data_IF_337390462478
#
_entry.id   IF_337390462478
#
_cell.length_a   1.000
_cell.length_b   1.000
_cell.length_c   1.000
_cell.angle_alpha   90.00
_cell.angle_beta   90.00
_cell.angle_gamma   90.00
#
_symmetry.space_group_name_H-M   'P 1'
#
loop_
_entity.id
_entity.type
_entity.pdbx_description
1 polymer ?
#
# COMPACT_ATOMS: atom_id res chain seq x y z
N UNK A 1 6.70 -1.87 -8.49
CA UNK A 1 6.28 -0.52 -7.78
C UNK A 1 5.02 -0.44 -8.03
N UNK A 2 4.17 -0.03 -8.89
CA UNK A 2 3.21 0.17 -9.20
C UNK A 2 1.99 -0.63 -8.60
N UNK A 3 2.41 -1.66 -8.94
CA UNK A 3 1.30 -3.19 -8.81
C UNK A 3 1.02 -3.28 -7.17
N UNK A 4 1.85 -3.03 -6.37
CA UNK A 4 1.45 -3.39 -4.76
C UNK A 4 1.08 -1.86 -4.41
N UNK A 5 1.33 -1.12 -5.09
CA UNK A 5 0.49 0.31 -4.40
C UNK A 5 -1.05 -0.20 -4.99
N UNK A 6 -1.51 -0.77 -5.95
CA UNK A 6 -2.64 -0.72 -6.53
C UNK A 6 -3.41 -1.75 -5.22
N UNK A 7 -2.71 -3.03 -4.90
CA UNK A 7 -2.98 -4.15 -4.04
C UNK A 7 -3.41 -3.52 -3.01
N UNK A 8 -2.58 -2.58 -2.15
CA UNK A 8 -2.83 -2.16 -0.74
C UNK A 8 -3.88 -1.23 -1.24
N UNK A 9 -4.58 -0.05 -2.09
CA UNK A 9 -5.79 0.50 -2.12
C UNK A 9 -6.28 -0.17 -2.72
N UNK A 10 -5.95 -1.26 -3.71
CA UNK A 10 -7.38 -2.36 -3.49
C UNK A 10 -7.68 -2.86 -2.48
N UNK A 11 -7.29 -3.16 -1.40
CA UNK A 11 -7.41 -3.91 -0.61
C UNK A 11 -8.10 -2.83 0.85
N UNK A 12 -7.50 -2.55 1.09
CA UNK A 12 -8.35 -0.87 1.61
C UNK A 12 -10.01 -0.35 1.30
N UNK A 13 -9.97 -0.31 -0.05
CA UNK A 13 -11.49 -0.12 -1.01
C UNK A 13 -12.20 -1.45 -0.57
N UNK A 14 -11.64 -2.59 -0.65
CA UNK A 14 -12.43 -3.80 -0.21
C UNK A 14 -12.59 -3.79 1.51
N UNK A 15 -11.87 -3.68 2.10
CA UNK A 15 -12.36 -3.59 3.59
C UNK A 15 -13.42 -2.60 3.90
N UNK A 16 -13.11 -1.22 3.28
CA UNK A 16 -14.29 0.00 3.69
C UNK A 16 -15.35 -0.40 2.93
N UNK A 17 -15.29 -1.42 1.78
CA UNK A 17 -17.13 -2.03 1.22
C UNK A 17 -17.03 -2.46 2.22
N UNK A 18 -16.31 -3.96 2.23
CA UNK A 18 -17.30 -5.29 3.68
C UNK A 18 -17.66 -4.40 4.61
N UNK A 19 -16.87 -3.38 5.17
CA UNK A 19 -18.00 -2.36 6.67
C UNK A 19 -19.25 -2.51 6.34
N UNK A 20 -19.46 -1.35 5.12
CA UNK A 20 -20.49 -1.25 4.74
C UNK A 20 -21.21 -1.81 4.64
N UNK A 21 -21.02 -3.03 3.84
CA UNK A 21 -21.88 -3.78 3.27
C UNK A 21 -22.61 -4.68 4.43
N UNK A 22 -22.52 -4.96 5.56
CA UNK A 22 -22.44 -6.08 6.88
C UNK A 22 -23.83 -4.54 7.15
N UNK A 23 -23.64 -3.19 6.99
CA UNK A 23 -25.20 -2.29 7.01
C UNK A 23 -26.36 -2.67 5.90
N UNK A 24 -25.40 -2.64 4.39
CA UNK A 24 -26.16 -2.62 3.59
C UNK A 24 -27.04 -3.96 2.74
N UNK A 25 -27.02 -4.84 3.85
CA UNK A 25 -27.60 -6.30 2.75
C UNK A 25 -27.18 -6.61 1.48
N UNK A 26 -25.74 -6.10 1.09
CA UNK A 26 -25.17 -7.01 0.09
C UNK A 26 -25.34 -6.13 -1.25
N UNK A 27 -25.62 -4.75 -0.78
CA UNK A 27 -26.25 -3.84 -2.18
C UNK A 27 -24.87 -2.73 -2.55
N UNK A 28 -23.52 -3.32 -3.44
CA UNK A 28 -22.72 -2.93 -2.99
C UNK A 28 -22.39 -1.85 -4.41
N UNK A 29 -23.13 -2.37 -5.05
CA UNK A 29 -23.32 -0.95 -6.12
C UNK A 29 -23.91 0.33 -5.48
N UNK A 30 -24.59 0.33 -5.09
CA UNK A 30 -25.43 1.44 -4.43
C UNK A 30 -24.09 2.12 -3.30
N UNK A 31 -23.60 1.35 -2.41
CA UNK A 31 -22.68 1.93 -1.36
C UNK A 31 -21.24 2.18 -1.86
N UNK A 32 -20.60 1.62 -3.00
CA UNK A 32 -19.63 1.96 -4.22
C UNK A 32 -18.86 3.46 -4.30
N UNK A 33 -19.92 3.82 -4.61
CA UNK A 33 -19.88 5.77 -5.13
C UNK A 33 -19.34 6.15 -3.58
N UNK A 34 -20.15 6.32 -2.43
CA UNK A 34 -19.73 6.75 -1.18
C UNK A 34 -18.60 6.12 -0.48
N UNK A 35 -18.28 4.59 -0.86
CA UNK A 35 -17.23 4.28 -0.51
C UNK A 35 -15.58 4.67 -0.78
N UNK A 36 -15.77 4.68 -2.23
CA UNK A 36 -14.85 5.80 -2.68
C UNK A 36 -14.51 6.92 -2.49
N UNK A 37 -15.79 7.57 -2.64
CA UNK A 37 -15.98 9.28 -2.21
C UNK A 37 -15.15 9.22 -0.51
N UNK A 38 -15.04 8.61 0.62
CA UNK A 38 -15.01 8.43 1.91
C UNK A 38 -13.39 8.22 1.96
N UNK A 39 -12.65 7.23 0.58
CA UNK A 39 -11.38 7.16 0.73
C UNK A 39 -10.56 8.38 -0.45
N UNK A 40 -11.38 8.74 -0.92
CA UNK A 40 -10.62 10.21 -1.69
C UNK A 40 -10.49 11.27 -0.80
N UNK A 41 -11.81 11.50 0.33
CA UNK A 41 -11.23 12.67 0.65
C UNK A 41 -11.27 12.80 2.63
N UNK A 42 -10.81 11.11 3.11
CA UNK A 42 -9.94 11.02 4.16
C UNK A 42 -8.43 10.96 4.11
N UNK A 43 -8.01 11.62 4.56
CA UNK A 43 -6.57 12.01 4.86
C UNK A 43 -5.86 10.66 4.75
N UNK A 44 -4.72 10.68 4.44
CA UNK A 44 -3.87 9.11 4.59
C UNK A 44 -2.45 9.57 5.85
N UNK A 45 -2.50 8.72 6.49
CA UNK A 45 -1.59 8.46 7.40
C UNK A 45 -0.09 8.84 6.88
N UNK A 46 -0.18 8.29 5.60
CA UNK A 46 1.58 7.91 5.45
C UNK A 46 1.89 9.15 4.88
N UNK A 47 0.87 9.98 4.08
CA UNK A 47 0.65 11.63 3.21
C UNK A 47 0.19 12.90 4.31
N UNK A 48 -0.67 12.41 5.07
CA UNK A 48 -0.97 13.81 5.65
C UNK A 48 -2.04 14.02 4.93
N UNK A 49 -2.28 13.67 3.93
CA UNK A 49 -3.37 14.58 2.91
C UNK A 49 -4.05 13.57 2.58
N UNK A 50 -5.31 14.01 1.27
CA UNK A 50 -6.24 13.02 0.71
C UNK A 50 -5.59 13.36 -0.62
N UNK A 51 -6.39 11.96 -0.82
CA UNK A 51 -5.90 11.33 -2.22
C UNK A 51 -6.82 12.70 -3.37
N UNK A 52 -7.89 12.91 -2.58
CA UNK A 52 -8.22 14.34 -3.62
C UNK A 52 -7.23 15.89 -3.60
N UNK A 53 -6.78 15.88 -2.70
CA UNK A 53 -5.75 17.17 -2.73
C UNK A 53 -4.72 17.18 -3.56
N UNK A 54 -4.08 15.54 -3.64
CA UNK A 54 -2.83 15.43 -4.54
C UNK A 54 -2.92 15.36 -6.09
N UNK A 55 -4.64 14.98 -6.27
CA UNK A 55 -4.68 15.43 -7.29
C UNK A 55 -5.53 16.51 -8.03
N UNK A 56 -6.13 17.58 -7.04
CA UNK A 56 -7.11 18.73 -7.53
C UNK A 56 -6.12 20.19 -6.88
N UNK A 57 -5.45 19.77 -5.68
CA UNK A 57 -4.62 20.68 -5.43
C UNK A 57 -5.50 21.26 -3.89
N UNK A 58 -6.61 21.06 -4.07
CA UNK A 58 -7.38 21.29 -3.28
C UNK A 58 -8.45 20.56 -2.14
N UNK A 59 -8.94 21.06 -0.98
CA UNK A 59 -9.44 20.09 -0.36
C UNK A 59 -10.75 19.91 -0.75
N UNK A 60 -11.45 18.79 -0.75
CA UNK A 60 -12.94 18.66 -1.21
C UNK A 60 -13.83 18.73 -0.02
N UNK A 61 -14.71 19.83 -0.43
CA UNK A 61 -16.27 19.52 0.48
C UNK A 61 -16.86 18.04 0.73
N UNK A 62 -17.01 17.89 2.33
CA UNK A 62 -17.97 16.65 2.54
C UNK A 62 -19.33 16.65 2.41
N UNK A 63 -19.91 15.50 2.07
CA UNK A 63 -21.80 15.98 1.45
C UNK A 63 -22.31 16.81 3.03
N UNK A 64 -21.81 16.48 4.02
CA UNK A 64 -22.33 16.78 5.30
C UNK A 64 -22.49 18.08 5.59
N UNK A 65 -21.27 19.40 4.80
CA UNK A 65 -21.01 20.31 4.92
C UNK A 65 -22.00 20.90 3.35
N UNK A 66 -22.04 20.03 2.34
CA UNK A 66 -23.23 21.03 1.29
C UNK A 66 -24.17 20.93 1.85
N UNK A 67 -24.98 19.78 3.19
CA UNK A 67 -26.41 20.44 3.72
C UNK A 67 -26.45 21.56 4.35
N UNK A 68 -25.39 21.77 5.47
CA UNK A 68 -25.27 22.92 6.28
C UNK A 68 -23.86 23.42 5.38
N UNK A 69 -24.03 24.59 4.76
CA UNK A 69 -23.06 25.59 3.97
C UNK A 69 -22.07 26.13 4.94
N UNK A 70 -20.83 25.96 5.47
CA UNK A 70 -19.82 26.38 6.50
C UNK A 70 -19.47 27.41 5.79
N UNK A 71 -18.74 28.34 6.71
CA UNK A 71 -18.74 29.57 6.73
C UNK A 71 -17.70 30.20 5.68
N UNK A 72 -16.44 28.90 5.31
CA UNK A 72 -16.12 29.17 3.83
C UNK A 72 -16.46 28.91 2.64
N UNK A 73 -17.76 28.49 1.97
CA UNK A 73 -18.97 28.13 1.43
C UNK A 73 -19.39 29.95 1.12
N UNK A 74 -20.10 30.38 2.17
CA UNK A 74 -20.49 31.86 3.08
C UNK A 74 -19.71 32.96 1.84
N UNK A 75 -18.65 32.71 2.66
CA UNK A 75 -17.34 33.97 1.97
C UNK A 75 -17.01 34.31 0.84
N UNK A 76 -17.40 32.47 0.26
CA UNK A 76 -16.23 32.31 -0.61
C UNK A 76 -16.78 33.41 -2.25
N UNK A 77 -16.18 34.17 -2.63
CA UNK A 77 -16.10 35.07 -3.86
C UNK A 77 -15.84 34.15 -5.04
N UNK A 78 -16.79 34.06 -6.57
CA UNK A 78 -15.92 33.53 -7.44
C UNK A 78 -14.74 33.84 -7.84
N UNK A 79 -14.37 35.32 -7.53
CA UNK A 79 -13.27 35.85 -8.53
C UNK A 79 -12.05 35.22 -6.94
N UNK A 80 -12.11 35.07 -5.50
CA UNK A 80 -11.63 34.47 -4.69
C UNK A 80 -11.09 33.34 -4.48
N UNK A 81 -11.99 32.62 -4.68
CA UNK A 81 -11.66 30.76 -5.43
C UNK A 81 -11.45 31.09 -6.62
N UNK A 82 -11.23 31.45 -7.95
CA UNK A 82 -10.69 31.10 -8.95
C UNK A 82 -8.90 31.46 -8.80
N UNK A 83 -8.63 32.44 -7.85
CA UNK A 83 -7.74 33.05 -7.55
C UNK A 83 -6.82 31.67 -6.74
N UNK A 84 -7.50 31.10 -5.37
CA UNK A 84 -7.05 30.49 -4.77
C UNK A 84 -6.80 29.08 -5.15
N UNK A 85 -7.70 28.36 -6.67
CA UNK A 85 -7.56 27.33 -7.19
C UNK A 85 -6.13 27.66 -8.28
N UNK A 86 -6.11 28.79 -8.76
CA UNK A 86 -4.73 29.13 -9.29
C UNK A 86 -3.73 28.94 -8.71
N UNK A 87 -3.45 29.58 -7.54
CA UNK A 87 -2.49 29.44 -6.64
C UNK A 87 -2.07 27.33 -5.90
N UNK A 88 -3.56 26.86 -5.92
CA UNK A 88 -3.55 25.58 -5.48
C UNK A 88 -3.00 24.79 -6.93
N UNK A 89 -2.75 25.01 -8.11
CA UNK A 89 -2.58 24.33 -9.20
C UNK A 89 -0.64 24.70 -9.71
N UNK A 90 -0.70 26.00 -9.17
CA UNK A 90 0.81 26.07 -8.68
C UNK A 90 1.62 25.63 -7.98
N UNK A 91 1.05 25.40 -6.77
CA UNK A 91 1.59 24.97 -5.92
C UNK A 91 1.63 22.98 -5.66
N UNK A 92 0.99 22.75 -6.63
CA UNK A 92 -0.25 21.61 -6.99
C UNK A 92 1.43 20.44 -7.21
N UNK A 93 2.53 20.48 -7.80
CA UNK A 93 3.69 19.82 -8.31
C UNK A 93 4.52 19.48 -7.09
N UNK A 94 5.31 21.11 -6.26
CA UNK A 94 5.65 20.71 -5.07
C UNK A 94 5.14 19.75 -3.86
N UNK A 95 3.48 20.30 -3.84
CA UNK A 95 2.94 19.14 -2.97
C UNK A 95 3.19 18.00 -2.96
N UNK A 96 2.77 17.20 -4.49
CA UNK A 96 3.20 15.83 -4.66
C UNK A 96 4.34 15.61 -4.28
N UNK A 97 5.54 16.44 -4.44
CA UNK A 97 6.89 15.82 -4.27
C UNK A 97 7.13 15.71 -2.48
N UNK A 98 6.69 16.81 -1.91
CA UNK A 98 7.00 16.76 -0.49
C UNK A 98 5.57 15.18 0.02
N UNK A 99 4.77 15.18 -0.73
CA UNK A 99 3.75 14.22 -0.63
C UNK A 99 4.22 12.71 -0.86
N UNK A 100 5.09 12.25 -1.54
CA UNK A 100 6.03 11.30 -1.85
C UNK A 100 7.40 10.89 -1.35
N UNK A 101 8.17 12.43 -0.86
CA UNK A 101 9.16 12.49 -0.09
C UNK A 101 8.43 11.81 1.45
N UNK A 102 7.58 12.11 2.02
CA UNK A 102 6.88 11.65 3.22
C UNK A 102 6.94 10.05 2.84
N UNK A 103 6.18 9.61 1.93
CA UNK A 103 5.36 8.29 1.69
C UNK A 103 7.28 6.97 1.75
N UNK A 104 8.11 7.71 1.21
CA UNK A 104 9.27 7.29 1.30
C UNK A 104 10.05 7.41 2.57
N UNK A 105 9.69 8.29 3.17
CA UNK A 105 10.35 7.90 4.72
C UNK A 105 9.35 7.07 5.61
N UNK A 106 8.31 7.11 5.36
CA UNK A 106 7.82 5.98 6.30
C UNK A 106 7.83 4.96 5.58
N UNK A 107 7.72 4.51 4.76
CA UNK A 107 8.26 3.44 4.42
C UNK A 107 9.53 3.01 4.36
N UNK A 108 10.82 3.89 4.44
CA UNK A 108 12.04 3.44 4.86
C UNK A 108 11.74 2.87 6.70
N UNK A 109 10.88 3.61 7.66
CA UNK A 109 10.64 3.57 9.29
C UNK A 109 10.14 2.13 9.06
N UNK A 110 9.01 1.93 8.02
CA UNK A 110 8.39 0.42 8.72
C UNK A 110 9.75 -0.44 7.99
N UNK A 111 9.91 -0.35 6.97
CA UNK A 111 11.38 -1.37 6.72
C UNK A 111 12.55 -1.82 7.38
N UNK A 112 13.29 -0.37 8.35
CA UNK A 112 13.73 -0.49 9.62
C UNK A 112 13.43 -0.86 10.64
N UNK A 113 11.60 -1.22 10.79
CA UNK A 113 11.50 -1.64 12.05
C UNK A 113 11.24 -3.70 12.14
N UNK A 114 11.11 -3.66 10.82
CA UNK A 114 10.59 -5.09 10.60
C UNK A 114 12.17 -5.42 10.57
N UNK A 115 13.39 -4.97 9.79
CA UNK A 115 14.49 -5.33 9.42
C UNK A 115 15.13 -5.96 11.07
N UNK A 116 15.06 -4.73 11.78
CA UNK A 116 15.37 -5.31 13.43
C UNK A 116 14.97 -6.49 14.00
N UNK A 117 13.68 -6.86 13.43
CA UNK A 117 12.82 -7.93 14.29
C UNK A 117 13.40 -9.16 13.58
N UNK A 118 13.90 -9.28 12.06
CA UNK A 118 14.01 -9.98 11.52
C UNK A 118 15.56 -10.88 11.69
N UNK A 119 15.25 -12.04 12.26
CA UNK A 119 16.71 -12.72 12.53
C UNK A 119 16.98 -12.99 11.24
N UNK A 120 17.72 -12.88 10.65
CA UNK A 120 18.28 -12.94 9.50
C UNK A 120 18.97 -14.67 9.62
N UNK A 121 18.48 -15.64 8.94
CA UNK A 121 18.93 -16.69 9.20
C UNK A 121 19.83 -17.16 7.87
N UNK A 122 20.63 -17.85 7.60
CA UNK A 122 21.98 -18.02 6.93
C UNK A 122 21.52 -19.59 6.89
N UNK A 123 21.34 -19.99 5.68
CA UNK A 123 21.27 -21.52 4.95
C UNK A 123 22.48 -21.89 4.17
N UNK A 124 23.06 -23.17 4.79
CA UNK A 124 23.69 -23.84 3.94
C UNK A 124 23.39 -24.50 2.56
N UNK A 125 24.18 -25.25 1.82
CA UNK A 125 23.69 -26.43 0.73
C UNK A 125 23.87 -27.50 1.84
N UNK A 126 22.76 -28.02 2.27
CA UNK A 126 22.34 -29.10 2.97
C UNK A 126 21.62 -29.19 3.78
N UNK A 127 21.05 -27.75 3.84
CA UNK A 127 20.04 -27.66 5.03
C UNK A 127 18.64 -27.62 4.63
N UNK A 128 18.25 -28.36 5.39
CA UNK A 128 16.42 -28.56 5.06
C UNK A 128 15.47 -27.31 5.42
N UNK A 129 15.27 -26.81 4.53
CA UNK A 129 13.96 -25.91 4.46
C UNK A 129 12.60 -26.25 4.26
N UNK A 130 11.99 -25.60 4.69
CA UNK A 130 10.32 -25.60 4.59
C UNK A 130 10.04 -24.70 3.47
N UNK A 131 9.70 -25.31 2.78
CA UNK A 131 8.87 -24.63 1.05
C UNK A 131 7.66 -24.70 1.46
N UNK A 132 6.83 -23.08 1.39
CA UNK A 132 5.27 -23.11 1.47
C UNK A 132 4.82 -23.84 0.17
N UNK A 133 4.00 -24.97 0.27
CA UNK A 133 3.42 -25.60 -0.64
C UNK A 133 2.04 -24.36 -1.17
N UNK A 134 2.54 -24.42 -2.94
CA UNK A 134 1.14 -23.47 -3.32
C UNK A 134 -0.18 -24.40 -3.40
N UNK A 135 -0.68 -24.15 -3.04
CA UNK A 135 -2.02 -24.60 -2.54
C UNK A 135 -2.95 -24.66 -3.66
N UNK A 136 -2.89 -25.96 -4.44
CA UNK A 136 -3.36 -26.66 -5.78
C UNK A 136 -4.43 -27.30 -4.93
N UNK A 137 -5.65 -27.00 -5.38
CA UNK A 137 -7.04 -27.62 -4.77
C UNK A 137 -7.33 -28.64 -4.69
N UNK A 138 -6.64 -28.82 -3.77
CA UNK A 138 -7.03 -30.57 -4.07
C UNK A 138 -7.10 -31.17 -1.96
N UNK A 139 -8.52 -31.55 -1.40
CA UNK A 139 -9.39 -31.14 -0.56
C UNK A 139 -8.56 -32.22 0.33
N UNK A 140 -8.85 -31.95 1.38
CA UNK A 140 -8.40 -32.44 3.18
C UNK A 140 -7.11 -33.51 3.20
N UNK A 141 -6.07 -32.88 3.43
CA UNK A 141 -5.03 -33.79 4.37
C UNK A 141 -4.34 -32.37 4.70
N UNK A 142 -4.16 -32.34 6.03
CA UNK A 142 -2.75 -31.49 6.03
C UNK A 142 -1.61 -32.24 6.00
N UNK A 143 -1.11 -31.74 5.05
CA UNK A 143 0.18 -31.80 4.27
C UNK A 143 1.49 -30.98 5.18
N UNK A 144 1.74 -31.83 6.08
CA UNK A 144 3.78 -31.10 6.54
C UNK A 144 4.49 -31.13 5.37
N UNK A 145 4.41 -29.89 4.89
CA UNK A 145 5.71 -29.69 3.53
C UNK A 145 7.02 -30.54 4.52
N UNK A 146 6.91 -31.90 3.41
CA UNK A 146 8.31 -32.15 3.64
C UNK A 146 9.24 -31.28 3.13
N UNK A 147 10.55 -31.20 4.43
CA UNK A 147 11.99 -30.29 4.34
C UNK A 147 12.43 -30.74 2.94
N UNK A 148 12.59 -29.73 2.47
CA UNK A 148 13.76 -29.62 0.90
C UNK A 148 14.73 -29.10 1.31
N UNK A 149 16.05 -29.90 0.70
CA UNK A 149 17.56 -29.26 0.70
C UNK A 149 17.94 -28.42 -0.24
N UNK A 150 18.66 -27.14 0.46
CA UNK A 150 19.06 -26.52 -0.64
C UNK A 150 20.32 -27.20 -1.45
N UNK A 151 20.57 -27.22 -2.97
CA UNK A 151 20.80 -27.57 -3.95
C UNK A 151 21.76 -26.82 -4.44
N UNK A 152 23.24 -26.52 -4.88
CA UNK A 152 23.97 -25.57 -5.70
C UNK A 152 23.35 -25.85 -6.82
N UNK A 153 23.49 -24.52 -7.90
CA UNK A 153 23.06 -24.57 -8.78
C UNK A 153 24.29 -25.11 -10.02
N UNK A 154 24.06 -26.09 -10.48
CA UNK A 154 25.09 -26.55 -11.80
C UNK A 154 25.60 -25.41 -12.81
N UNK A 155 26.21 -24.36 -12.21
CA UNK A 155 26.78 -23.51 -13.53
C UNK A 155 28.55 -23.07 -13.34
N UNK A 156 29.12 -23.55 -14.28
CA UNK A 156 30.40 -23.86 -14.00
C UNK A 156 31.25 -22.70 -13.61
N UNK A 157 32.59 -23.31 -12.27
CA UNK A 157 33.40 -22.48 -11.64
C UNK A 157 34.77 -22.82 -12.56
N UNK A 158 36.29 -22.00 -12.52
CA UNK A 158 36.74 -21.57 -11.62
C UNK A 158 37.62 -20.33 -11.30
N UNK A 159 37.14 -19.35 -10.33
CA UNK A 159 38.83 -18.89 -9.58
C UNK A 159 38.56 -18.12 -8.17
N UNK A 160 39.10 -18.76 -7.33
CA UNK A 160 39.07 -18.89 -5.69
C UNK A 160 38.53 -17.14 -4.73
N UNK A 161 38.53 -17.34 -3.14
CA UNK A 161 37.90 -17.58 -2.85
C UNK A 161 37.15 -16.22 -1.85
N UNK A 162 36.21 -15.74 -1.71
CA UNK A 162 34.97 -15.08 -0.58
C UNK A 162 33.93 -15.32 -0.78
N UNK A 163 33.50 -15.54 0.11
CA UNK A 163 32.92 -16.57 1.19
C UNK A 163 30.85 -16.49 -0.07
N UNK A 164 30.87 -17.46 -0.85
CA UNK A 164 29.51 -17.98 -1.62
C UNK A 164 28.39 -17.61 -0.75
N UNK A 165 27.88 -16.62 0.07
CA UNK A 165 26.76 -16.24 0.98
C UNK A 165 25.60 -16.15 0.12
N UNK A 166 24.37 -17.51 -0.10
CA UNK A 166 23.64 -16.96 -0.37
C UNK A 166 22.29 -16.62 0.44
N UNK A 167 22.34 -15.26 0.33
CA UNK A 167 21.18 -14.94 1.19
C UNK A 167 19.68 -15.24 0.73
N UNK A 168 18.93 -15.85 1.90
CA UNK A 168 17.74 -15.84 1.64
C UNK A 168 17.24 -15.08 2.66
N UNK A 169 16.53 -13.73 1.89
CA UNK A 169 15.75 -12.86 2.76
C UNK A 169 14.32 -13.70 2.86
N UNK A 170 13.86 -13.66 3.97
CA UNK A 170 13.05 -13.98 4.42
C UNK A 170 11.58 -13.15 4.03
N UNK A 171 11.53 -13.95 2.86
CA UNK A 171 10.23 -13.28 2.45
C UNK A 171 8.95 -12.80 2.46
N UNK A 172 8.76 -11.43 3.30
CA UNK A 172 7.68 -11.02 3.19
C UNK A 172 7.72 -10.46 1.79
N UNK A 173 6.42 -11.10 1.69
CA UNK A 173 5.83 -11.30 0.59
C UNK A 173 6.21 -9.85 -0.65
N UNK A 174 7.19 -9.95 -1.08
CA UNK A 174 7.39 -8.65 -2.45
C UNK A 174 7.06 -9.76 -3.80
N UNK A 175 5.79 -10.19 -3.85
CA UNK A 175 4.95 -10.58 -4.52
C UNK A 175 4.90 -9.49 -5.94
N UNK A 176 5.86 -10.25 -7.15
CA UNK A 176 5.49 -9.65 -8.37
C UNK A 176 4.32 -9.01 -8.73
#
# INVERSE_FOLDING_TARGET
MRQREAEYTNKTIIQNLKKKLESAKGKWRETLPEVLWAYWTTPKSSTEKTPFFLVYGAEALIPVEVGEPISRFWHASEESNHEAMAMALELLDERREASLVRMAAQKQKIERYYNMRTNLRYFEIGDLVLRKASSSRATGMCRCSSGITIRASDHETPREPSSKHCTLFPAIGLLS
#
